data_IF_631636758924
#
_entry.id   IF_631636758924
#
_cell.length_a   1.000
_cell.length_b   1.000
_cell.length_c   1.000
_cell.angle_alpha   90.00
_cell.angle_beta   90.00
_cell.angle_gamma   90.00
#
_symmetry.space_group_name_H-M   'P 1'
#
loop_
_entity.id
_entity.type
_entity.pdbx_description
1 polymer ?
#
# COMPACT_ATOMS: atom_id res chain seq x y z
N UNK A 1 -12.59 24.81 -80.53
CA UNK A 1 -13.42 24.06 -79.66
C UNK A 1 -13.50 22.81 -80.08
N UNK A 2 -13.78 22.29 -79.29
CA UNK A 2 -14.12 20.61 -78.96
C UNK A 2 -13.75 19.73 -79.60
N UNK A 3 -13.31 18.39 -79.42
CA UNK A 3 -13.35 17.07 -78.15
C UNK A 3 -12.83 15.91 -78.08
N UNK A 4 -11.36 15.76 -77.65
CA UNK A 4 -11.55 13.93 -77.66
C UNK A 4 -10.76 13.65 -76.65
N UNK A 5 -11.96 13.34 -76.21
CA UNK A 5 -11.62 11.70 -75.06
C UNK A 5 -9.96 10.95 -75.35
N UNK A 6 -9.94 10.76 -74.38
CA UNK A 6 -8.77 9.43 -74.42
C UNK A 6 -8.99 8.65 -72.73
N UNK A 7 -8.75 7.59 -73.04
CA UNK A 7 -9.57 6.28 -71.98
C UNK A 7 -8.57 6.36 -71.07
N UNK A 8 -8.94 5.68 -69.76
CA UNK A 8 -8.13 5.10 -69.00
C UNK A 8 -7.10 4.03 -69.24
N UNK A 9 -6.00 3.70 -68.94
CA UNK A 9 -5.58 2.51 -67.96
C UNK A 9 -5.34 2.82 -67.15
N UNK A 10 -4.94 1.47 -66.06
CA UNK A 10 -4.43 1.65 -64.71
C UNK A 10 -3.00 1.75 -64.59
N UNK A 11 -2.96 2.51 -64.15
CA UNK A 11 -1.49 2.11 -63.28
C UNK A 11 -1.36 1.51 -61.86
N UNK A 12 -0.88 0.21 -61.75
CA UNK A 12 -0.65 -0.63 -60.40
C UNK A 12 -0.21 0.47 -59.53
N UNK A 13 -0.15 1.01 -58.64
CA UNK A 13 0.51 1.25 -57.47
C UNK A 13 0.70 0.18 -56.50
N UNK A 14 1.12 -0.48 -56.16
CA UNK A 14 1.60 -1.28 -54.75
C UNK A 14 1.43 -0.63 -53.95
N UNK A 15 0.62 -0.14 -53.26
CA UNK A 15 0.76 0.73 -51.90
C UNK A 15 1.09 -0.68 -50.62
N UNK A 16 1.81 -0.68 -49.89
CA UNK A 16 2.42 -1.85 -49.39
C UNK A 16 2.02 -1.15 -48.30
N UNK A 17 0.86 -1.45 -47.43
CA UNK A 17 0.28 -0.42 -46.09
C UNK A 17 1.20 -1.87 -44.92
N UNK A 18 1.87 -1.06 -44.49
CA UNK A 18 2.98 -1.55 -43.43
C UNK A 18 1.26 -1.48 -42.11
N UNK A 19 0.69 -2.43 -42.21
CA UNK A 19 0.08 -2.75 -40.99
C UNK A 19 1.19 -2.56 -39.83
N UNK A 20 1.42 -1.48 -39.27
CA UNK A 20 1.88 -1.01 -38.10
C UNK A 20 0.85 -1.16 -36.80
N UNK A 21 0.40 -2.87 -36.24
CA UNK A 21 -0.38 -2.50 -35.32
C UNK A 21 0.52 -1.92 -34.27
N UNK A 22 0.06 -0.60 -34.02
CA UNK A 22 0.66 -0.47 -32.83
C UNK A 22 -0.78 -0.88 -31.53
N UNK A 23 -0.33 -1.62 -31.20
CA UNK A 23 -0.59 -2.46 -29.81
C UNK A 23 -0.41 -1.47 -28.58
N UNK A 24 -1.77 -0.96 -29.12
CA UNK A 24 -1.99 0.30 -27.45
C UNK A 24 -1.23 -0.70 -26.21
N UNK A 25 -0.53 -0.29 -25.73
CA UNK A 25 0.15 -0.42 -24.87
C UNK A 25 -0.93 -0.09 -24.08
N UNK A 26 -1.35 -0.50 -22.81
CA UNK A 26 -2.70 0.00 -22.18
C UNK A 26 -1.60 1.03 -21.02
N UNK A 27 -1.62 2.53 -21.45
CA UNK A 27 -1.92 3.28 -20.73
C UNK A 27 -1.37 2.94 -19.14
N UNK A 28 -0.64 2.45 -18.74
CA UNK A 28 -0.24 2.61 -17.14
C UNK A 28 -1.94 3.16 -16.04
N UNK A 29 -2.25 2.22 -16.00
CA UNK A 29 -3.47 2.52 -15.04
C UNK A 29 -2.98 3.37 -13.55
N UNK A 30 -3.10 4.86 -13.66
CA UNK A 30 -2.85 5.66 -12.63
C UNK A 30 -4.01 5.66 -11.60
N UNK A 31 -3.95 4.93 -10.41
CA UNK A 31 -4.88 5.79 -9.03
C UNK A 31 -4.18 6.88 -8.73
N UNK A 32 -5.18 7.75 -9.32
CA UNK A 32 -4.71 9.05 -8.71
C UNK A 32 -5.72 8.94 -7.10
N UNK A 33 -4.28 9.13 -6.19
CA UNK A 33 -5.01 10.04 -5.23
C UNK A 33 -5.56 10.83 -5.71
N UNK A 34 -6.93 11.30 -6.27
CA UNK A 34 -7.68 12.28 -5.68
C UNK A 34 -7.69 12.73 -4.48
N UNK A 35 -7.02 13.94 -4.49
CA UNK A 35 -6.98 14.75 -2.93
C UNK A 35 -8.63 15.46 -3.28
N UNK A 36 -9.26 14.26 -3.51
CA UNK A 36 -11.09 14.36 -3.22
C UNK A 36 -10.72 15.15 -1.79
N UNK A 37 -11.14 16.55 -2.06
CA UNK A 37 -12.02 18.09 -1.08
C UNK A 37 -12.55 16.93 -0.38
N UNK A 38 -12.31 15.84 0.57
CA UNK A 38 -12.58 14.94 1.28
C UNK A 38 -13.77 16.04 1.99
N UNK A 39 -14.98 15.94 2.30
CA UNK A 39 -15.98 16.80 2.34
C UNK A 39 -15.89 16.98 4.06
N UNK A 40 -16.90 17.74 4.52
CA UNK A 40 -17.15 17.84 5.80
C UNK A 40 -17.98 16.29 6.72
N UNK A 41 -18.57 15.83 5.40
CA UNK A 41 -18.93 14.35 5.99
C UNK A 41 -18.43 13.52 4.47
N UNK A 42 -18.81 11.86 4.73
CA UNK A 42 -18.66 10.41 3.78
C UNK A 42 -19.99 10.40 4.06
N UNK A 43 -20.76 9.40 2.74
CA UNK A 43 -21.74 9.18 2.89
C UNK A 43 -21.64 7.78 2.52
N UNK A 44 -21.74 6.74 3.39
CA UNK A 44 -21.15 4.95 3.12
C UNK A 44 -22.73 4.66 2.83
N UNK A 45 -23.38 3.34 1.94
CA UNK A 45 -24.42 2.83 1.74
C UNK A 45 -23.60 0.94 2.17
N UNK A 46 -24.55 0.73 2.88
CA UNK A 46 -24.19 -0.64 2.54
C UNK A 46 -26.12 -1.48 3.02
N UNK A 47 -25.80 -2.37 2.16
CA UNK A 47 -27.04 -2.93 1.87
C UNK A 47 -27.72 -2.00 1.40
N UNK A 48 -29.26 -1.47 2.02
CA UNK A 48 -30.09 -0.49 2.20
C UNK A 48 -30.10 0.48 2.80
N UNK A 49 -28.90 0.59 4.13
CA UNK A 49 -29.08 1.48 4.61
C UNK A 49 -27.65 2.89 4.48
N UNK A 50 -27.73 3.91 4.82
CA UNK A 50 -27.36 5.07 4.45
C UNK A 50 -27.02 5.56 5.73
N UNK A 51 -25.55 5.92 6.24
CA UNK A 51 -25.26 6.34 7.10
C UNK A 51 -23.83 7.64 6.68
N UNK A 52 -23.76 8.16 8.03
CA UNK A 52 -22.49 9.61 7.60
C UNK A 52 -21.61 9.10 8.39
N UNK A 53 -20.41 9.05 8.00
CA UNK A 53 -19.14 9.48 8.48
C UNK A 53 -18.91 10.75 8.48
N UNK A 54 -18.02 10.93 9.60
CA UNK A 54 -17.16 12.72 9.74
C UNK A 54 -15.61 12.02 9.96
N UNK A 55 -15.17 12.86 8.80
CA UNK A 55 -13.73 12.93 8.24
C UNK A 55 -13.11 13.28 10.05
N UNK A 56 -12.12 12.40 9.97
CA UNK A 56 -10.89 12.92 11.25
C UNK A 56 -9.99 13.80 10.35
N UNK A 57 -9.99 15.52 10.13
CA UNK A 57 -9.42 16.57 9.79
C UNK A 57 -7.88 16.37 10.39
N UNK A 58 -7.57 15.81 11.95
CA UNK A 58 -6.65 15.58 12.84
C UNK A 58 -5.82 14.76 12.28
N UNK A 59 -6.13 13.54 12.16
CA UNK A 59 -5.45 12.47 11.71
C UNK A 59 -5.57 11.81 10.21
N UNK A 60 -6.20 13.12 9.52
CA UNK A 60 -6.09 13.14 8.10
C UNK A 60 -4.81 13.21 7.63
N UNK A 61 -4.47 12.89 6.43
CA UNK A 61 -3.35 12.62 6.43
C UNK A 61 -2.65 13.88 5.47
N UNK A 62 -2.11 14.83 6.66
CA UNK A 62 -1.46 16.15 6.57
C UNK A 62 -0.39 15.44 5.76
N UNK A 63 1.15 16.06 4.99
CA UNK A 63 2.10 15.42 4.72
C UNK A 63 3.47 15.20 5.67
N UNK A 64 2.89 15.48 6.75
CA UNK A 64 4.06 15.89 7.78
C UNK A 64 3.86 15.50 8.81
N UNK A 65 3.00 14.45 8.91
CA UNK A 65 3.02 13.53 10.81
C UNK A 65 2.88 12.20 10.69
N UNK A 66 3.86 11.28 11.20
CA UNK A 66 4.12 10.17 11.92
C UNK A 66 3.21 9.27 11.53
N UNK A 67 2.21 8.77 11.08
CA UNK A 67 1.63 7.67 10.29
C UNK A 67 1.81 7.42 8.94
N UNK A 68 2.79 7.98 8.21
CA UNK A 68 3.14 7.80 6.84
C UNK A 68 3.87 6.59 6.24
N UNK A 69 4.33 5.43 7.12
CA UNK A 69 3.98 4.20 6.85
C UNK A 69 3.05 3.15 6.65
N UNK A 70 2.14 3.95 7.31
CA UNK A 70 1.00 2.79 6.80
C UNK A 70 0.29 3.34 5.35
N UNK A 71 0.55 4.76 5.17
CA UNK A 71 -0.62 4.81 4.27
C UNK A 71 0.05 4.27 2.39
N UNK A 72 1.41 4.77 2.70
CA UNK A 72 2.00 4.59 1.73
C UNK A 72 2.40 2.88 1.11
N UNK A 73 2.18 2.19 2.19
CA UNK A 73 2.04 0.49 2.73
C UNK A 73 0.64 0.17 2.08
N UNK A 74 -0.59 0.77 1.83
CA UNK A 74 -1.52 0.36 1.81
C UNK A 74 -1.89 1.04 -0.01
N UNK A 75 -0.67 1.38 -0.07
CA UNK A 75 -1.04 2.07 -1.67
C UNK A 75 -0.03 1.07 -2.73
N UNK A 76 0.67 0.39 -1.76
CA UNK A 76 1.21 -0.62 -2.55
C UNK A 76 0.94 -2.10 -2.01
N UNK A 77 0.03 -2.09 -1.34
CA UNK A 77 -1.15 -3.34 -1.06
C UNK A 77 -2.04 -3.02 -1.91
N UNK A 78 -2.44 -1.97 -2.39
CA UNK A 78 -3.35 -1.67 -3.13
C UNK A 78 -3.47 -2.13 -4.65
N UNK A 79 -2.14 -1.59 -5.08
CA UNK A 79 -1.35 -1.77 -6.56
C UNK A 79 -1.32 -3.29 -6.72
N UNK A 80 -0.79 -3.71 -5.60
CA UNK A 80 -0.52 -5.90 -5.21
C UNK A 80 -1.73 -6.33 -6.03
N UNK A 81 -2.94 -5.83 -5.14
CA UNK A 81 -4.13 -6.37 -5.17
C UNK A 81 -5.12 -6.59 -6.64
N UNK A 82 -4.42 -5.25 -7.21
CA UNK A 82 -5.06 -4.71 -8.28
C UNK A 82 -4.45 -5.76 -9.62
N UNK A 83 -2.97 -5.84 -9.33
CA UNK A 83 -2.12 -7.05 -10.12
C UNK A 83 -2.60 -8.16 -10.36
N UNK A 84 -2.56 -8.75 -9.08
CA UNK A 84 -3.55 -10.16 -8.62
C UNK A 84 -4.75 -10.68 -8.90
N UNK A 85 -5.52 -9.42 -8.78
CA UNK A 85 -7.00 -10.19 -8.79
C UNK A 85 -8.05 -9.56 -10.19
N UNK A 86 -7.20 -8.57 -11.16
CA UNK A 86 -7.91 -8.27 -12.20
C UNK A 86 -9.01 -7.34 -11.89
N UNK A 87 -8.98 -7.05 -10.08
CA UNK A 87 -10.10 -5.76 -9.57
C UNK A 87 -9.71 -4.02 -10.02
N UNK A 88 -10.57 -3.69 -10.45
CA UNK A 88 -10.37 -2.12 -10.48
C UNK A 88 -10.94 -1.69 -9.50
N UNK A 89 -10.55 -1.41 -8.35
CA UNK A 89 -11.05 -0.72 -7.07
C UNK A 89 -10.46 0.53 -7.31
N UNK A 90 -10.69 1.38 -7.27
CA UNK A 90 -10.33 3.11 -6.22
C UNK A 90 -11.18 2.90 -5.04
N UNK A 91 -10.34 2.89 -3.94
CA UNK A 91 -10.58 3.21 -2.63
C UNK A 91 -10.04 3.92 -2.22
N UNK A 92 -10.68 5.52 -1.51
CA UNK A 92 -9.95 6.53 -0.52
C UNK A 92 -9.90 5.87 0.69
N UNK A 93 -8.96 6.06 1.66
CA UNK A 93 -8.19 5.84 2.99
C UNK A 93 -8.91 6.84 3.48
N UNK A 94 -10.04 6.75 4.41
CA UNK A 94 -10.26 8.34 5.54
C UNK A 94 -10.39 7.65 6.60
N UNK A 95 -9.66 8.25 7.81
CA UNK A 95 -9.64 7.79 9.15
C UNK A 95 -11.23 9.27 9.16
N UNK A 96 -11.40 8.68 10.58
CA UNK A 96 -13.66 9.26 10.64
C UNK A 96 -13.42 9.17 12.21
N UNK A 97 -14.04 10.12 12.66
CA UNK A 97 -14.25 10.64 14.39
C UNK A 97 -15.18 9.44 14.80
N UNK A 98 -16.28 8.74 14.38
CA UNK A 98 -16.57 7.88 14.68
C UNK A 98 -15.89 6.69 15.13
N UNK A 99 -16.34 5.88 16.29
CA UNK A 99 -15.93 4.74 16.81
C UNK A 99 -15.78 3.57 15.97
N UNK A 100 -15.46 3.41 14.91
CA UNK A 100 -15.67 2.40 14.04
C UNK A 100 -14.06 1.50 13.95
N UNK A 101 -14.45 0.66 14.24
CA UNK A 101 -12.52 -0.52 13.90
C UNK A 101 -12.12 0.02 12.49
N UNK A 102 -12.28 -0.41 11.64
CA UNK A 102 -12.06 0.28 9.93
C UNK A 102 -13.81 -1.04 9.50
N UNK A 103 -13.67 0.00 8.15
CA UNK A 103 -15.31 -0.54 7.63
C UNK A 103 -14.35 0.18 5.76
N UNK A 104 -15.15 -1.11 5.10
CA UNK A 104 -15.34 -0.92 3.38
C UNK A 104 -16.97 -0.07 3.54
N UNK A 105 -16.66 1.27 3.11
CA UNK A 105 -17.73 2.58 3.05
C UNK A 105 -17.92 2.33 1.13
N UNK A 106 -18.71 1.49 0.70
CA UNK A 106 -19.23 2.16 -0.59
C UNK A 106 -20.00 3.58 -1.06
N UNK A 107 -19.80 4.44 -1.93
CA UNK A 107 -20.44 5.72 -1.50
C UNK A 107 -20.15 6.27 -3.51
N UNK A 108 -20.74 7.85 -3.25
CA UNK A 108 -20.42 8.78 -4.78
C UNK A 108 -18.53 8.01 -5.15
N UNK A 109 -17.77 7.85 -4.09
CA UNK A 109 -16.31 7.05 -3.94
C UNK A 109 -16.54 5.62 -2.97
N UNK A 110 -15.91 4.78 -3.48
CA UNK A 110 -15.55 3.90 -2.09
C UNK A 110 -14.80 4.62 -1.28
N UNK A 111 -14.66 4.19 -0.24
CA UNK A 111 -13.81 4.41 1.16
C UNK A 111 -13.48 3.30 1.85
N UNK A 112 -12.26 3.59 2.31
CA UNK A 112 -12.17 2.53 3.78
C UNK A 112 -12.16 3.91 4.91
N UNK A 113 -12.81 3.62 5.63
CA UNK A 113 -13.03 4.18 7.17
C UNK A 113 -12.35 3.89 7.87
N UNK A 114 -11.90 4.46 8.94
CA UNK A 114 -11.24 3.51 9.96
C UNK A 114 -10.41 5.17 11.30
N UNK A 115 -11.32 4.03 12.76
CA UNK A 115 -10.72 5.32 13.77
C UNK A 115 -9.46 4.81 13.93
N UNK A 116 -8.69 6.18 14.13
CA UNK A 116 -7.13 6.27 14.32
C UNK A 116 -6.70 5.76 15.32
N UNK A 117 -7.41 5.86 16.52
CA UNK A 117 -6.62 5.66 17.61
C UNK A 117 -6.86 3.64 17.89
N UNK A 118 -8.05 2.88 17.44
CA UNK A 118 -7.98 1.90 17.25
C UNK A 118 -6.97 1.54 16.19
N UNK A 119 -6.53 1.42 15.26
CA UNK A 119 -5.62 1.31 14.42
C UNK A 119 -4.50 1.50 14.96
N UNK A 120 -4.27 2.75 15.62
CA UNK A 120 -2.85 2.69 16.01
C UNK A 120 -2.20 1.39 17.07
N UNK A 121 -3.60 0.92 18.28
CA UNK A 121 -3.28 0.33 19.10
C UNK A 121 -2.92 -0.82 18.25
N UNK A 122 -3.72 -1.29 17.55
CA UNK A 122 -3.40 -2.23 16.40
C UNK A 122 -1.77 -2.45 16.11
N UNK A 123 -1.73 -1.56 15.31
CA UNK A 123 -0.06 -0.98 15.05
C UNK A 123 1.19 -1.34 16.16
N UNK A 124 0.32 -0.52 17.13
CA UNK A 124 1.68 -0.80 18.54
C UNK A 124 1.35 -1.83 19.45
N UNK A 125 1.03 -2.69 19.39
CA UNK A 125 0.56 -4.12 19.54
C UNK A 125 1.15 -4.86 19.09
N UNK A 126 1.26 -5.00 17.64
CA UNK A 126 1.84 -5.90 16.90
C UNK A 126 3.08 -6.09 15.92
N UNK A 127 3.64 -4.25 16.19
CA UNK A 127 4.58 -4.01 15.38
C UNK A 127 4.99 -3.95 14.20
N UNK A 128 3.75 -4.85 13.41
CA UNK A 128 3.73 -5.23 12.25
C UNK A 128 2.82 -4.61 11.27
N UNK A 129 4.06 -4.58 10.14
CA UNK A 129 2.50 -3.74 8.91
C UNK A 129 1.68 -5.02 7.90
N UNK A 130 2.23 -6.29 8.53
CA UNK A 130 1.27 -7.80 8.40
C UNK A 130 0.12 -7.34 8.80
N UNK A 131 0.08 -7.31 10.00
CA UNK A 131 -1.18 -6.80 11.05
C UNK A 131 -2.09 -5.53 9.72
N UNK A 132 -1.61 -4.21 10.11
CA UNK A 132 -2.58 -3.76 9.06
C UNK A 132 -3.20 -3.92 7.85
N UNK A 133 -2.02 -4.55 6.91
CA UNK A 133 -2.30 -5.37 5.93
C UNK A 133 -3.54 -6.16 5.80
N UNK A 134 -3.39 -6.85 6.66
CA UNK A 134 -4.58 -8.14 7.20
C UNK A 134 -5.97 -7.39 7.23
N UNK A 135 -5.53 -6.47 8.24
CA UNK A 135 -7.24 -5.62 8.31
C UNK A 135 -7.66 -5.09 6.62
N UNK A 136 -6.55 -4.20 6.35
CA UNK A 136 -7.62 -3.59 5.18
C UNK A 136 -7.40 -4.87 3.47
N UNK A 137 -7.04 -5.88 3.77
CA UNK A 137 -7.01 -6.78 2.92
C UNK A 137 -8.64 -7.38 3.07
N UNK A 138 -9.03 -7.35 4.27
CA UNK A 138 -10.57 -8.24 5.02
C UNK A 138 -11.32 -7.07 4.61
N UNK A 139 -10.86 -5.88 4.98
CA UNK A 139 -12.22 -4.89 3.89
C UNK A 139 -12.26 -5.03 2.49
N UNK A 140 -11.18 -5.25 1.80
CA UNK A 140 -10.92 -5.11 0.45
C UNK A 140 -11.87 -6.40 -0.33
N UNK A 141 -11.78 -7.85 0.72
CA UNK A 141 -11.90 -8.94 0.56
C UNK A 141 -13.69 -8.73 0.74
N UNK A 142 -14.40 -7.98 1.76
CA UNK A 142 -15.79 -7.47 1.75
C UNK A 142 -16.37 -6.71 0.73
N UNK A 143 -15.30 -6.45 -0.13
CA UNK A 143 -15.95 -5.48 -1.60
C UNK A 143 -15.79 -6.45 -2.57
N UNK A 144 -14.34 -7.17 -2.80
CA UNK A 144 -14.17 -7.88 -4.19
C UNK A 144 -14.94 -9.11 -4.18
N UNK A 145 -15.63 -9.62 -2.89
CA UNK A 145 -17.00 -10.34 -2.82
C UNK A 145 -18.08 -9.83 -2.69
N UNK A 146 -18.69 -8.84 -3.19
CA UNK A 146 -19.84 -8.12 -3.01
C UNK A 146 -20.48 -8.41 -1.68
N UNK A 147 -19.77 -8.33 -0.32
CA UNK A 147 -20.51 -8.61 0.84
C UNK A 147 -21.32 -7.37 1.31
N UNK A 148 -20.45 -6.26 0.71
CA UNK A 148 -20.78 -5.18 1.08
C UNK A 148 -22.43 -4.33 0.51
N UNK A 149 -23.21 -5.39 -0.51
CA UNK A 149 -24.21 -5.24 -1.84
C UNK A 149 -25.27 -6.34 -0.58
N UNK A 150 -24.42 -7.32 -0.24
CA UNK A 150 -25.86 -8.63 0.72
C UNK A 150 -25.97 -8.43 1.93
N UNK A 151 -25.20 -8.00 2.38
CA UNK A 151 -25.28 -7.71 4.37
C UNK A 151 -24.39 -6.99 5.29
N UNK A 152 -24.97 -6.51 6.16
CA UNK A 152 -23.85 -6.10 7.10
C UNK A 152 -23.03 -7.19 7.21
N UNK A 153 -21.97 -6.79 8.16
CA UNK A 153 -20.70 -7.64 8.11
C UNK A 153 -21.07 -8.59 9.87
N UNK A 154 -21.87 -9.74 10.12
CA UNK A 154 -22.64 -10.02 10.84
C UNK A 154 -23.30 -11.36 10.59
N UNK A 155 -22.46 -11.49 9.56
CA UNK A 155 -22.78 -13.05 8.92
C UNK A 155 -21.35 -13.69 9.32
N UNK A 156 -21.13 -15.12 10.02
CA UNK A 156 -20.15 -15.51 10.42
C UNK A 156 -19.51 -16.43 8.85
N UNK A 157 -20.21 -16.41 8.40
CA UNK A 157 -19.86 -17.14 7.06
C UNK A 157 -19.09 -15.99 6.07
N UNK A 158 -19.78 -15.09 6.23
CA UNK A 158 -19.29 -13.37 4.96
C UNK A 158 -17.47 -13.52 5.55
N UNK A 159 -17.70 -13.04 7.15
CA UNK A 159 -16.27 -12.69 8.00
C UNK A 159 -15.30 -13.90 7.44
N UNK A 160 -15.53 -15.49 7.36
CA UNK A 160 -14.30 -16.19 6.92
C UNK A 160 -14.45 -15.98 5.47
N UNK A 161 -14.88 -15.77 4.26
CA UNK A 161 -14.46 -15.24 3.24
C UNK A 161 -13.87 -14.17 3.19
N UNK A 162 -14.17 -12.98 3.76
CA UNK A 162 -13.32 -12.12 4.03
C UNK A 162 -11.77 -12.21 4.55
N UNK A 163 -12.19 -12.98 5.37
CA UNK A 163 -10.59 -13.74 6.07
C UNK A 163 -9.93 -14.49 5.48
N UNK A 164 -10.06 -15.31 4.56
CA UNK A 164 -9.61 -16.51 3.65
C UNK A 164 -9.52 -15.15 2.50
N UNK A 165 -10.63 -14.37 1.58
CA UNK A 165 -9.56 -13.46 1.22
C UNK A 165 -8.07 -12.64 1.33
N UNK A 166 -8.42 -12.55 2.36
CA UNK A 166 -6.84 -11.42 3.15
C UNK A 166 -5.78 -12.32 3.28
N UNK A 167 -6.13 -13.96 3.60
CA UNK A 167 -5.11 -14.59 3.67
C UNK A 167 -4.65 -15.03 1.91
N UNK A 168 -4.87 -15.06 1.06
CA UNK A 168 -4.68 -14.87 0.02
C UNK A 168 -4.17 -14.38 -0.79
N UNK A 169 -4.03 -12.82 -0.30
CA UNK A 169 -3.81 -11.54 -1.03
C UNK A 169 -2.33 -11.55 -0.06
N UNK A 170 -2.34 -11.94 0.99
CA UNK A 170 -1.35 -11.55 1.96
C UNK A 170 -0.27 -12.74 1.16
N UNK A 171 -0.52 -13.60 1.33
CA UNK A 171 0.06 -14.92 0.79
C UNK A 171 1.19 -14.39 -0.47
N UNK A 172 0.17 -13.83 -1.82
CA UNK A 172 0.70 -13.37 -2.99
C UNK A 172 1.88 -12.27 -2.52
N UNK A 173 1.47 -11.72 -1.28
CA UNK A 173 2.65 -10.53 -0.87
C UNK A 173 3.97 -11.16 -0.76
N UNK A 174 3.93 -12.39 -0.37
CA UNK A 174 4.71 -12.90 0.43
C UNK A 174 4.97 -12.69 1.97
N UNK A 175 3.95 -12.41 2.43
CA UNK A 175 4.05 -12.44 3.86
C UNK A 175 3.92 -14.38 4.11
N UNK A 176 4.74 -14.76 5.20
CA UNK A 176 4.61 -16.01 5.99
C UNK A 176 2.88 -15.98 6.48
N UNK A 177 3.18 -17.33 6.75
CA UNK A 177 1.53 -17.59 7.64
C UNK A 177 1.44 -17.02 9.10
N UNK A 178 2.80 -16.70 9.50
CA UNK A 178 2.80 -16.16 11.12
C UNK A 178 2.31 -14.71 10.62
N UNK A 179 3.44 -14.28 9.90
CA UNK A 179 2.69 -12.69 9.57
C UNK A 179 1.19 -12.54 8.94
N UNK A 180 0.60 -13.09 8.26
CA UNK A 180 -0.23 -13.18 7.61
C UNK A 180 -1.72 -13.08 9.06
N UNK A 181 -1.55 -14.15 9.60
CA UNK A 181 -1.65 -14.17 11.01
C UNK A 181 -1.94 -13.21 12.03
N UNK A 182 -0.88 -12.19 11.85
CA UNK A 182 -0.37 -11.50 12.92
C UNK A 182 -1.60 -10.39 13.27
N UNK A 183 -2.29 -10.10 12.86
CA UNK A 183 -3.58 -9.03 13.54
C UNK A 183 -4.43 -9.90 14.29
N UNK A 184 -4.96 -10.94 13.80
CA UNK A 184 -6.07 -12.11 14.57
C UNK A 184 -5.34 -12.42 15.80
N UNK A 185 -3.90 -12.30 16.44
CA UNK A 185 -3.16 -12.68 17.46
C UNK A 185 -3.31 -11.54 18.39
N UNK A 186 -3.34 -10.64 17.65
CA UNK A 186 -3.61 -9.21 18.87
C UNK A 186 -4.27 -9.04 19.78
N UNK A 187 -4.23 -8.47 20.91
CA UNK A 187 -5.31 -8.14 21.85
C UNK A 187 -6.14 -7.40 21.34
N UNK A 188 -5.79 -6.34 20.91
CA UNK A 188 -7.06 -5.35 19.98
C UNK A 188 -7.88 -6.23 19.44
N UNK A 189 -7.84 -7.27 18.59
CA UNK A 189 -8.60 -7.98 17.97
C UNK A 189 -9.37 -9.00 19.17
N UNK A 190 -8.99 -9.68 20.25
CA UNK A 190 -9.46 -10.13 20.66
C UNK A 190 -10.12 -9.42 22.21
N UNK A 191 -10.24 -8.39 22.55
CA UNK A 191 -10.85 -7.32 23.26
C UNK A 191 -12.21 -7.02 22.42
N UNK A 192 -12.20 -6.75 21.37
CA UNK A 192 -13.54 -6.35 20.57
C UNK A 192 -14.42 -7.50 20.52
N UNK A 193 -14.17 -8.87 20.33
CA UNK A 193 -14.60 -10.47 20.61
C UNK A 193 -15.49 -10.22 22.21
N UNK A 194 -14.76 -9.34 23.05
CA UNK A 194 -14.94 -9.70 24.40
C UNK A 194 -15.76 -8.44 24.61
N UNK A 195 -15.58 -7.31 23.88
CA UNK A 195 -16.12 -6.13 24.96
C UNK A 195 -16.89 -5.08 24.61
N UNK A 196 -17.14 -5.47 23.36
CA UNK A 196 -18.10 -4.72 22.39
C UNK A 196 -19.45 -4.82 22.60
N UNK A 197 -19.57 -6.16 22.82
CA UNK A 197 -21.37 -7.17 22.83
C UNK A 197 -21.88 -6.78 21.09
N UNK A 198 -20.51 -7.23 20.12
CA UNK A 198 -20.87 -7.03 18.85
C UNK A 198 -21.10 -8.79 18.13
N UNK A 199 -22.46 -9.75 18.29
CA UNK A 199 -22.02 -10.98 18.01
C UNK A 199 -22.08 -11.31 16.85
N UNK A 200 -20.88 -10.51 16.21
CA UNK A 200 -20.27 -10.21 14.52
C UNK A 200 -19.79 -11.27 13.91
N UNK A 201 -18.49 -11.12 14.66
CA UNK A 201 -17.47 -11.77 14.22
C UNK A 201 -17.16 -13.40 14.61
N UNK A 202 -16.69 -14.24 13.76
CA UNK A 202 -16.42 -15.64 14.32
C UNK A 202 -15.01 -16.10 15.46
N UNK A 203 -15.28 -16.98 15.71
CA UNK A 203 -13.99 -16.91 16.85
C UNK A 203 -13.01 -16.93 16.14
N UNK A 204 -11.76 -16.48 17.26
CA UNK A 204 -10.71 -16.13 16.45
C UNK A 204 -9.98 -17.50 15.51
N UNK A 205 -10.20 -18.90 16.42
CA UNK A 205 -9.58 -19.68 15.68
C UNK A 205 -10.14 -20.01 14.20
N UNK A 206 -11.21 -20.19 14.16
CA UNK A 206 -12.43 -19.98 12.87
C UNK A 206 -11.28 -18.89 11.84
N UNK A 207 -11.30 -17.72 12.23
CA UNK A 207 -10.78 -16.92 11.22
C UNK A 207 -9.20 -16.76 11.39
N UNK A 208 -8.48 -17.42 12.21
CA UNK A 208 -7.20 -17.69 11.98
C UNK A 208 -6.90 -19.10 11.06
N UNK A 209 -7.89 -19.98 10.33
CA UNK A 209 -8.24 -21.40 9.87
C UNK A 209 -8.53 -20.25 8.77
N UNK A 210 -9.23 -19.19 8.33
CA UNK A 210 -9.93 -19.01 7.09
C UNK A 210 -8.17 -18.31 6.60
N UNK A 211 -7.61 -17.80 7.50
CA UNK A 211 -6.46 -16.56 6.66
C UNK A 211 -5.48 -18.00 6.35
N UNK A 212 -5.44 -18.80 7.21
CA UNK A 212 -4.36 -20.13 6.84
C UNK A 212 -4.66 -20.82 5.12
N UNK A 213 -6.44 -20.90 5.37
CA UNK A 213 -6.82 -21.91 4.05
C UNK A 213 -6.37 -20.64 2.55
N UNK A 214 -6.90 -19.53 3.03
CA UNK A 214 -6.48 -18.73 2.13
C UNK A 214 -4.93 -18.51 1.54
N UNK A 215 -4.19 -18.13 2.93
CA UNK A 215 -2.88 -18.51 2.60
C UNK A 215 -2.24 -19.35 1.79
N UNK A 216 -2.57 -20.86 1.83
CA UNK A 216 -2.39 -22.20 1.31
C UNK A 216 -2.50 -22.12 -0.54
N UNK A 217 -3.77 -21.15 -0.66
CA UNK A 217 -4.23 -20.99 -2.11
C UNK A 217 -3.30 -20.02 -3.12
N UNK A 218 -2.85 -19.06 -2.03
CA UNK A 218 -1.82 -17.52 -2.63
C UNK A 218 -0.86 -18.92 -3.24
N UNK A 219 0.33 -19.61 -1.92
CA UNK A 219 0.99 -20.40 -2.38
C UNK A 219 1.03 -21.73 -3.12
N UNK A 220 -0.28 -22.00 -3.33
CA UNK A 220 -0.47 -23.28 -4.00
C UNK A 220 -0.66 -23.93 -5.42
N UNK A 221 -1.07 -22.33 -5.65
CA UNK A 221 -1.50 -22.18 -6.77
C UNK A 221 -0.08 -21.90 -7.82
N UNK A 222 -0.24 -22.63 -9.07
CA UNK A 222 1.05 -22.25 -9.82
C UNK A 222 1.20 -20.77 -10.60
N UNK A 223 1.23 -19.81 -9.79
CA UNK A 223 1.34 -18.64 -9.98
C UNK A 223 3.21 -18.89 -10.05
N UNK A 224 4.06 -17.97 -11.10
CA UNK A 224 5.39 -18.02 -10.75
C UNK A 224 5.70 -17.90 -9.51
N UNK A 225 6.42 -18.34 -8.92
CA UNK A 225 6.70 -17.44 -7.25
C UNK A 225 7.01 -15.86 -7.59
N UNK A 226 5.85 -15.51 -6.35
CA UNK A 226 6.37 -13.55 -6.32
C UNK A 226 7.67 -13.90 -6.52
N UNK A 227 8.37 -13.21 -7.75
CA UNK A 227 9.86 -12.75 -8.30
C UNK A 227 10.41 -12.45 -6.62
N UNK A 228 11.64 -13.34 -6.38
CA UNK A 228 12.04 -13.46 -5.50
C UNK A 228 12.40 -11.86 -5.02
N UNK A 229 11.64 -12.24 -3.42
CA UNK A 229 12.09 -10.60 -2.88
C UNK A 229 12.53 -9.84 -3.37
N UNK A 230 12.73 -8.58 -3.87
CA UNK A 230 14.00 -8.18 -5.33
C UNK A 230 15.05 -8.08 -4.91
N UNK A 231 15.88 -8.99 -5.25
CA UNK A 231 17.13 -9.52 -4.14
C UNK A 231 17.60 -7.95 -4.54
N UNK A 232 18.04 -7.25 -3.80
CA UNK A 232 18.35 -5.87 -3.88
C UNK A 232 19.60 -6.04 -4.46
N UNK A 233 19.71 -6.04 -5.51
CA UNK A 233 21.03 -5.48 -6.27
C UNK A 233 21.38 -4.18 -6.31
N UNK A 234 22.35 -4.48 -5.71
CA UNK A 234 23.74 -3.27 -5.06
C UNK A 234 24.08 -2.49 -6.29
N UNK A 235 24.23 -3.18 -7.63
CA UNK A 235 24.34 -2.58 -8.90
C UNK A 235 23.89 -1.25 -9.36
N UNK A 236 22.30 -1.17 -8.68
CA UNK A 236 21.03 -0.47 -9.02
C UNK A 236 21.33 0.63 -8.31
N UNK A 237 22.09 1.81 -7.34
CA UNK A 237 21.97 2.30 -6.72
C UNK A 237 21.27 3.60 -7.19
N UNK A 238 19.82 3.74 -6.39
CA UNK A 238 19.14 5.06 -6.82
C UNK A 238 19.91 6.28 -5.96
N UNK A 239 19.67 5.88 -5.15
CA UNK A 239 20.35 7.47 -4.09
C UNK A 239 21.28 6.88 -3.17
N UNK A 240 22.45 7.63 -3.24
CA UNK A 240 23.81 8.18 -2.11
C UNK A 240 23.80 8.75 -1.78
N UNK A 241 23.65 9.05 -0.23
CA UNK A 241 23.61 10.08 0.82
C UNK A 241 25.15 10.33 1.36
N UNK A 242 25.77 11.34 1.53
CA UNK A 242 26.99 11.65 2.23
C UNK A 242 26.85 12.57 3.24
N UNK A 243 27.32 11.93 4.35
CA UNK A 243 26.79 12.38 5.85
C UNK A 243 27.75 12.89 6.24
N UNK A 244 28.29 14.26 6.64
CA UNK A 244 29.83 14.43 6.90
C UNK A 244 29.48 16.08 8.41
N UNK A 245 30.43 16.21 8.91
CA UNK A 245 30.60 17.51 9.88
C UNK A 245 29.78 16.94 11.29
N UNK A 246 29.26 17.73 12.11
CA UNK A 246 28.92 17.69 12.82
C UNK A 246 27.34 17.80 13.91
N UNK A 247 27.09 16.91 14.42
CA UNK A 247 25.75 16.50 14.58
C UNK A 247 24.69 16.73 13.98
N UNK A 248 24.39 16.44 12.25
CA UNK A 248 23.60 16.64 11.47
C UNK A 248 22.61 15.35 11.60
N UNK A 249 21.51 15.40 11.50
CA UNK A 249 20.49 14.16 11.70
C UNK A 249 19.60 13.89 10.61
N UNK A 250 20.01 12.61 9.62
CA UNK A 250 19.28 12.66 8.36
C UNK A 250 18.32 11.23 8.87
N UNK A 251 17.23 11.53 7.83
CA UNK A 251 16.18 10.67 7.76
C UNK A 251 15.61 9.79 6.30
N UNK A 252 15.61 8.56 6.53
CA UNK A 252 15.56 8.22 5.00
C UNK A 252 13.95 7.41 5.24
N UNK A 253 13.06 7.39 4.53
CA UNK A 253 11.37 6.92 4.62
C UNK A 253 11.07 6.68 2.94
N UNK A 254 10.53 5.27 2.90
CA UNK A 254 9.89 5.00 2.09
C UNK A 254 8.90 5.70 0.96
N UNK A 255 9.04 5.97 -0.17
CA UNK A 255 8.72 6.94 -1.04
C UNK A 255 7.56 6.35 -2.14
N UNK A 256 6.34 6.70 -2.44
CA UNK A 256 5.47 6.29 -3.23
C UNK A 256 5.05 6.81 -4.54
N UNK A 257 5.26 8.60 -4.76
CA UNK A 257 5.81 9.29 -5.64
C UNK A 257 6.92 10.19 -5.74
N UNK A 258 7.46 10.48 -6.70
CA UNK A 258 8.99 11.61 -6.50
C UNK A 258 10.09 11.24 -5.55
N UNK A 259 10.08 9.95 -5.74
CA UNK A 259 11.82 9.42 -5.01
C UNK A 259 13.06 10.43 -4.93
N UNK A 260 13.88 10.60 -3.94
CA UNK A 260 14.83 11.06 -4.17
C UNK A 260 15.86 10.51 -4.57
N UNK A 261 16.53 11.09 -6.19
CA UNK A 261 17.58 9.95 -6.52
C UNK A 261 19.20 10.52 -7.03
N UNK A 262 20.25 9.96 -7.35
CA UNK A 262 21.37 10.41 -7.02
C UNK A 262 21.92 10.72 -6.11
N UNK A 263 23.07 11.92 -6.22
CA UNK A 263 24.06 12.23 -5.01
C UNK A 263 23.55 13.06 -4.18
N UNK A 264 23.25 12.73 -3.10
CA UNK A 264 23.06 14.02 -2.07
C UNK A 264 23.74 14.16 -0.83
N UNK A 265 24.15 15.05 -0.36
CA UNK A 265 25.19 15.28 0.87
C UNK A 265 23.96 16.73 1.46
N UNK A 266 24.32 16.50 3.07
CA UNK A 266 24.54 16.67 4.28
C UNK A 266 25.95 17.24 4.82
N UNK A 267 26.46 18.52 5.09
CA UNK A 267 27.60 18.47 6.48
C UNK A 267 27.43 19.46 6.66
N UNK A 268 28.14 20.16 7.56
CA UNK A 268 27.93 21.79 8.30
C UNK A 268 27.83 20.96 9.62
N UNK A 269 27.19 22.05 10.53
CA UNK A 269 26.51 21.57 12.00
C UNK A 269 25.60 21.93 11.90
N UNK A 270 24.49 20.81 12.81
CA UNK A 270 23.51 20.74 13.10
C UNK A 270 22.34 20.75 11.97
N UNK A 271 22.52 19.99 10.91
CA UNK A 271 21.35 20.24 9.86
C UNK A 271 20.88 19.13 9.44
N UNK A 272 19.43 19.22 9.43
CA UNK A 272 18.36 18.06 9.18
C UNK A 272 17.61 18.16 7.84
N UNK A 273 17.62 16.64 7.46
CA UNK A 273 17.27 16.71 5.90
C UNK A 273 16.70 15.02 5.92
N UNK A 274 15.64 14.65 5.16
CA UNK A 274 14.81 13.74 4.99
C UNK A 274 15.03 13.66 3.15
N UNK A 275 15.20 12.28 3.01
CA UNK A 275 15.41 12.05 1.86
C UNK A 275 14.03 10.30 1.99
N UNK A 276 13.42 10.29 0.23
CA UNK A 276 12.69 9.84 -0.14
C UNK A 276 12.77 8.35 -0.38
N UNK A 277 13.32 7.47 -0.19
CA UNK A 277 13.55 6.20 -1.23
C UNK A 277 12.66 5.20 -1.64
N UNK A 278 12.55 5.04 -2.99
CA UNK A 278 11.69 4.08 -3.49
C UNK A 278 11.74 2.71 -3.44
N UNK A 279 10.76 2.16 -2.69
CA UNK A 279 10.47 1.07 -2.77
C UNK A 279 10.97 -0.50 -3.54
N UNK A 280 11.97 -1.36 -3.15
CA UNK A 280 12.87 -1.75 -3.95
C UNK A 280 13.84 -1.70 -4.66
N UNK A 281 14.33 -0.43 -4.38
CA UNK A 281 15.72 0.32 -4.98
C UNK A 281 16.76 0.39 -3.73
N UNK A 282 17.96 0.35 -4.18
CA UNK A 282 19.26 -0.11 -3.10
C UNK A 282 19.42 2.01 -2.96
N UNK A 283 19.65 2.10 -1.58
CA UNK A 283 20.89 3.29 -1.25
C UNK A 283 21.70 3.11 -0.58
N UNK A 284 22.95 3.80 -1.01
CA UNK A 284 24.30 3.59 -0.59
C UNK A 284 24.35 5.18 0.98
N UNK A 285 24.64 4.98 1.91
CA UNK A 285 24.78 6.07 3.05
C UNK A 285 26.40 5.86 3.51
N UNK A 286 27.09 6.99 3.02
CA UNK A 286 28.65 7.07 3.92
C UNK A 286 28.63 8.28 5.34
N UNK A 287 28.28 7.92 5.89
CA UNK A 287 27.93 8.68 7.63
C UNK A 287 29.49 8.11 8.18
N UNK A 288 29.86 9.97 8.16
CA UNK A 288 30.97 10.32 8.61
C UNK A 288 30.95 11.64 9.51
N UNK A 289 32.46 11.77 9.88
CA UNK A 289 31.87 13.30 10.84
C UNK A 289 31.52 12.79 12.35
N UNK A 290 31.27 14.08 13.17
CA UNK A 290 30.92 13.62 14.54
C UNK A 290 29.75 14.05 15.14
N UNK A 291 28.99 12.59 16.07
CA UNK A 291 28.08 12.94 16.58
C UNK A 291 26.44 13.10 15.33
N UNK A 292 26.69 12.79 14.36
CA UNK A 292 25.93 12.39 12.92
C UNK A 292 24.59 11.43 13.58
N UNK A 293 23.13 11.45 13.09
CA UNK A 293 22.62 10.45 13.03
C UNK A 293 22.14 10.34 12.11
N UNK A 294 21.69 8.99 11.46
CA UNK A 294 20.89 8.37 10.55
C UNK A 294 20.10 7.66 11.29
N UNK A 295 18.72 7.71 10.54
CA UNK A 295 17.57 6.91 11.11
C UNK A 295 16.82 6.50 9.54
N UNK A 296 16.54 5.42 9.86
CA UNK A 296 16.00 4.43 8.62
C UNK A 296 14.64 3.83 9.02
N UNK A 297 13.50 3.86 8.16
CA UNK A 297 12.59 3.23 8.47
C UNK A 297 12.35 1.71 8.10
N UNK A 298 11.97 1.06 9.22
CA UNK A 298 12.11 -0.27 9.29
C UNK A 298 11.75 -1.11 7.82
N UNK A 299 10.82 -0.19 7.38
CA UNK A 299 10.50 -0.75 5.78
C UNK A 299 11.86 -1.22 5.03
N UNK A 300 12.72 -0.50 4.68
CA UNK A 300 13.03 0.00 3.97
C UNK A 300 14.92 -0.44 4.71
N UNK A 301 14.59 -0.88 6.07
CA UNK A 301 15.83 -0.86 6.28
C UNK A 301 16.68 -2.19 5.61
N UNK A 302 16.46 -2.88 5.16
CA UNK A 302 17.00 -4.05 4.09
C UNK A 302 17.66 -3.39 2.70
N UNK A 303 16.99 -1.79 2.58
CA UNK A 303 17.40 -1.68 0.80
C UNK A 303 18.53 -0.59 1.76
N UNK A 304 19.04 -0.28 2.12
CA UNK A 304 19.80 1.06 2.89
C UNK A 304 21.23 0.24 3.55
N UNK A 305 22.47 0.31 3.16
CA UNK A 305 23.79 0.15 2.86
C UNK A 305 24.46 1.20 3.55
N UNK A 306 25.03 1.26 4.50
CA UNK A 306 25.79 1.95 5.48
C UNK A 306 27.25 2.03 6.14
N UNK A 307 28.18 3.02 5.08
CA UNK A 307 29.43 2.64 5.66
C UNK A 307 29.64 4.01 6.57
N UNK A 308 30.38 3.74 7.78
CA UNK A 308 30.51 4.42 9.01
C UNK A 308 32.05 4.92 9.56
N UNK A 309 32.04 5.94 9.66
CA UNK A 309 33.76 6.42 9.65
C UNK A 309 33.03 7.71 10.68
N UNK A 310 33.82 8.31 11.68
CA UNK A 310 34.20 9.36 12.30
C UNK A 310 34.14 8.79 13.90
N UNK A 311 33.43 9.76 14.53
CA UNK A 311 33.49 9.61 15.83
C UNK A 311 31.64 9.74 16.14
N UNK A 312 31.42 8.90 17.23
CA UNK A 312 30.18 8.08 17.49
C UNK A 312 28.90 8.42 16.95
N UNK A 313 28.90 8.24 15.75
CA UNK A 313 28.41 8.23 14.35
C UNK A 313 27.00 7.35 15.15
N UNK A 314 25.83 7.34 14.93
CA UNK A 314 24.67 6.87 14.60
C UNK A 314 23.76 6.05 13.79
N UNK A 315 23.31 5.02 13.49
CA UNK A 315 22.29 4.15 12.78
C UNK A 315 21.28 4.20 13.82
N UNK A 316 19.80 4.28 13.44
CA UNK A 316 18.97 4.32 14.20
C UNK A 316 17.97 3.32 13.12
N UNK A 317 17.10 2.42 13.62
CA UNK A 317 16.05 1.89 12.61
C UNK A 317 14.89 2.34 13.17
N UNK A 318 13.46 3.03 12.87
CA UNK A 318 12.67 3.32 13.97
C UNK A 318 11.22 2.98 12.19
#
# INVERSE_FOLDING_TARGET
MNDYSHRLTPFVIFVATLLILSAAIPTRAQIQFQKAQIGETITCHISDESYVLHPDKQHMPRPQIQFMPAFNIIQSFLDLVSQHTKLRIQVDIVPVTEKINVQICPGDHNYIAFYYPWLDQLYSETKSNWALYGIFAHEIGHYALNHDRTSLGSQPRIELEADEFAGLILAEMGASLEEAQTAYRSNTMWINEVVTQNPSHPPIAQRLAAVEKGWRKGNGTSSPPPAPRPQISFAEISLQIIISGIRNTVYIVPASTSPSSGQMTVSGIDQNATFYLEIGKACDVNLSGVNNRLIISAEIKEQVRVERSGVNNQTIIK
#
